data_IF_950374104542
#
_entry.id   IF_950374104542
#
_cell.length_a   1.000
_cell.length_b   1.000
_cell.length_c   1.000
_cell.angle_alpha   90.00
_cell.angle_beta   90.00
_cell.angle_gamma   90.00
#
_symmetry.space_group_name_H-M   'P 1'
#
loop_
_entity.id
_entity.type
_entity.pdbx_description
1 polymer ?
#
# COMPACT_ATOMS: atom_id res chain seq x y z
N UNK A 1 12.93 -4.13 56.62
CA UNK A 1 12.58 -3.88 55.29
C UNK A 1 13.09 -2.53 54.76
N UNK A 2 14.64 -2.62 54.68
CA UNK A 2 15.27 -1.28 53.78
C UNK A 2 14.11 -1.10 52.74
N UNK A 3 13.57 0.06 52.73
CA UNK A 3 12.34 0.80 52.05
C UNK A 3 13.73 1.55 50.71
N UNK A 4 13.75 0.60 49.86
CA UNK A 4 14.66 1.84 48.75
C UNK A 4 14.03 2.62 48.47
N UNK A 5 14.94 4.20 48.37
CA UNK A 5 14.12 5.18 48.00
C UNK A 5 13.58 5.49 47.00
N UNK A 6 12.90 6.32 46.63
CA UNK A 6 11.76 6.24 45.94
C UNK A 6 12.24 6.68 44.50
N UNK A 7 13.28 7.44 44.50
CA UNK A 7 13.71 8.35 43.46
C UNK A 7 14.82 7.16 42.97
N UNK A 8 15.01 6.04 43.80
CA UNK A 8 15.95 4.45 42.73
C UNK A 8 14.72 4.00 41.93
N UNK A 9 13.81 3.81 42.87
CA UNK A 9 12.79 3.17 42.12
C UNK A 9 12.42 3.76 40.94
N UNK A 10 12.09 5.40 40.37
CA UNK A 10 11.56 6.17 39.53
C UNK A 10 12.55 5.74 38.59
N UNK A 11 14.25 6.01 38.84
CA UNK A 11 15.37 5.81 37.85
C UNK A 11 15.24 4.87 37.34
N UNK A 12 15.00 3.70 37.93
CA UNK A 12 15.47 2.37 37.38
C UNK A 12 13.49 1.96 36.38
N UNK A 13 12.64 2.62 36.40
CA UNK A 13 11.29 2.50 35.57
C UNK A 13 11.68 3.10 34.72
N UNK A 14 12.56 4.92 34.73
CA UNK A 14 12.83 5.81 33.37
C UNK A 14 13.82 4.56 32.20
N UNK A 15 14.48 4.27 33.51
CA UNK A 15 15.79 3.31 32.53
C UNK A 15 15.37 2.02 31.73
N UNK A 16 14.26 1.47 32.39
CA UNK A 16 13.15 0.25 31.72
C UNK A 16 12.32 1.10 30.85
N UNK A 17 11.83 1.84 30.74
CA UNK A 17 11.09 2.46 29.39
C UNK A 17 11.78 3.13 28.35
N UNK A 18 13.06 3.52 28.64
CA UNK A 18 14.03 3.68 27.67
C UNK A 18 14.77 2.52 26.27
N UNK A 19 14.84 1.75 27.71
CA UNK A 19 15.51 0.68 26.71
C UNK A 19 14.57 0.09 26.13
N UNK A 20 12.68 -0.32 26.33
CA UNK A 20 12.05 -0.93 25.83
C UNK A 20 11.81 -0.17 24.26
N UNK A 21 12.00 1.44 24.37
CA UNK A 21 11.34 2.23 23.28
C UNK A 21 12.74 1.94 22.27
N UNK A 22 14.00 1.94 22.76
CA UNK A 22 14.98 1.88 21.62
C UNK A 22 14.54 0.31 21.48
N UNK A 23 14.12 -0.89 22.24
CA UNK A 23 14.21 -1.82 21.17
C UNK A 23 13.21 -1.74 20.40
N UNK A 24 12.04 -1.45 20.75
CA UNK A 24 10.58 -1.07 20.06
C UNK A 24 11.07 -0.13 19.08
N UNK A 25 12.16 0.38 19.06
CA UNK A 25 12.07 1.49 17.49
C UNK A 25 13.34 0.64 16.98
N UNK A 26 14.02 0.08 17.11
CA UNK A 26 14.98 -1.32 16.46
C UNK A 26 14.35 -1.85 15.65
N UNK A 27 13.31 -2.45 16.15
CA UNK A 27 12.58 -3.64 15.61
C UNK A 27 11.33 -2.96 14.37
N UNK A 28 10.48 -1.84 14.78
CA UNK A 28 9.76 -1.27 13.90
C UNK A 28 10.91 -0.75 12.79
N UNK A 29 12.18 -0.38 12.80
CA UNK A 29 13.03 -0.13 11.80
C UNK A 29 13.21 -1.23 10.52
N UNK A 30 13.81 -2.28 11.54
CA UNK A 30 13.73 -3.67 10.63
C UNK A 30 12.36 -4.05 9.79
N UNK A 31 11.11 -4.04 10.68
CA UNK A 31 9.95 -4.34 9.84
C UNK A 31 9.69 -3.46 9.10
N UNK A 32 9.86 -2.14 9.08
CA UNK A 32 9.44 -1.48 8.04
C UNK A 32 10.40 -1.17 6.72
N UNK A 33 11.86 -1.55 6.81
CA UNK A 33 12.87 -2.06 6.22
C UNK A 33 12.69 -3.25 5.32
N UNK A 34 12.17 -4.02 5.81
CA UNK A 34 11.77 -5.77 5.22
C UNK A 34 10.56 -5.44 4.33
N UNK A 35 9.79 -4.62 5.06
CA UNK A 35 8.55 -4.17 3.99
C UNK A 35 8.61 -3.28 2.56
N UNK A 36 9.16 -2.64 2.69
CA UNK A 36 9.65 -1.55 1.58
C UNK A 36 10.65 -2.29 0.78
N UNK A 37 11.50 -3.44 1.00
CA UNK A 37 12.22 -3.89 0.10
C UNK A 37 10.77 -5.64 -0.55
N UNK A 38 10.27 -5.81 -0.04
CA UNK A 38 9.38 -6.45 -0.27
C UNK A 38 8.56 -5.87 -1.08
N UNK A 39 8.17 -4.87 -1.30
CA UNK A 39 6.80 -3.92 -1.77
C UNK A 39 7.90 -3.61 -3.77
N UNK A 40 9.11 -3.28 -3.42
CA UNK A 40 9.74 -3.08 -4.15
C UNK A 40 10.20 -4.25 -5.03
N UNK A 41 10.72 -5.27 -4.44
CA UNK A 41 10.68 -6.63 -5.32
C UNK A 41 9.42 -7.03 -5.99
N UNK A 42 8.19 -6.92 -5.43
CA UNK A 42 6.82 -7.33 -6.26
C UNK A 42 6.76 -6.21 -7.18
N UNK A 43 6.94 -4.90 -7.28
CA UNK A 43 6.58 -3.89 -8.32
C UNK A 43 7.42 -4.71 -8.94
N UNK A 44 8.78 -4.40 -9.23
CA UNK A 44 10.01 -5.26 -10.20
C UNK A 44 9.00 -6.64 -10.90
N UNK A 45 8.83 -7.46 -9.97
CA UNK A 45 8.20 -8.39 -10.10
C UNK A 45 7.23 -8.34 -11.58
N UNK A 46 6.18 -7.46 -10.92
CA UNK A 46 4.99 -7.23 -11.79
C UNK A 46 5.17 -6.29 -12.76
N UNK A 47 6.28 -5.70 -13.18
CA UNK A 47 6.65 -5.02 -14.45
C UNK A 47 7.58 -6.31 -15.34
N UNK A 48 8.44 -6.84 -14.64
CA UNK A 48 9.17 -8.00 -15.53
C UNK A 48 8.06 -9.28 -16.11
N UNK A 49 6.79 -9.48 -15.49
CA UNK A 49 6.24 -9.98 -15.93
C UNK A 49 5.31 -10.13 -16.50
N UNK A 50 4.86 -8.75 -16.33
CA UNK A 50 3.85 -7.58 -17.65
C UNK A 50 4.71 -7.71 -19.24
N UNK A 51 6.23 -7.83 -18.70
CA UNK A 51 6.97 -7.52 -20.11
C UNK A 51 7.20 -9.18 -20.89
N UNK A 52 7.32 -10.00 -20.11
CA UNK A 52 7.48 -11.82 -20.27
C UNK A 52 5.90 -12.29 -20.73
N UNK A 53 4.84 -11.78 -20.45
CA UNK A 53 3.49 -12.07 -20.64
C UNK A 53 3.66 -11.53 -22.38
N UNK A 54 3.88 -9.98 -22.58
CA UNK A 54 3.65 -9.46 -23.93
C UNK A 54 4.91 -10.25 -24.39
N UNK A 55 5.80 -10.73 -24.81
CA UNK A 55 7.09 -11.06 -25.02
C UNK A 55 6.15 -12.52 -25.78
N UNK A 56 5.97 -13.75 -24.35
CA UNK A 56 5.03 -14.90 -24.91
C UNK A 56 4.14 -14.33 -25.87
N UNK A 57 3.14 -13.31 -25.47
CA UNK A 57 2.25 -13.05 -26.71
C UNK A 57 2.33 -12.82 -27.80
N UNK A 58 3.69 -12.49 -27.84
CA UNK A 58 4.51 -11.69 -29.57
C UNK A 58 4.68 -13.13 -29.92
N UNK A 59 5.65 -14.22 -29.80
CA UNK A 59 6.14 -15.30 -29.83
C UNK A 59 5.20 -16.07 -30.52
N UNK A 60 3.60 -16.33 -29.72
CA UNK A 60 2.68 -17.28 -29.35
C UNK A 60 1.97 -16.38 -31.08
N UNK A 61 1.54 -15.51 -30.76
CA UNK A 61 1.22 -14.67 -32.48
C UNK A 61 2.47 -14.67 -33.83
N UNK A 62 3.38 -14.60 -33.29
CA UNK A 62 4.53 -15.14 -34.72
C UNK A 62 4.37 -16.58 -34.88
N UNK A 63 4.35 -17.56 -34.07
CA UNK A 63 3.95 -19.49 -34.15
C UNK A 63 2.57 -19.52 -35.32
N UNK A 64 1.46 -18.45 -34.85
CA UNK A 64 0.75 -18.62 -35.42
C UNK A 64 0.64 -18.20 -37.19
N UNK A 65 1.68 -16.90 -37.27
CA UNK A 65 1.66 -16.70 -38.59
C UNK A 65 2.22 -17.78 -39.13
N UNK A 66 3.33 -18.12 -38.79
CA UNK A 66 4.02 -19.59 -39.51
C UNK A 66 3.29 -20.52 -39.86
N UNK A 67 1.87 -20.65 -39.34
CA UNK A 67 1.19 -21.81 -39.27
C UNK A 67 0.43 -22.63 -38.15
N UNK A 68 1.23 -22.59 -36.92
CA UNK A 68 1.06 -23.42 -35.95
C UNK A 68 -0.43 -22.92 -35.36
N UNK A 69 -1.06 -24.32 -34.96
CA UNK A 69 -2.28 -24.25 -34.59
C UNK A 69 -2.54 -23.99 -33.37
N UNK A 70 -3.74 -23.29 -32.87
CA UNK A 70 -4.30 -23.30 -31.83
C UNK A 70 -3.93 -24.23 -30.41
N UNK A 71 -3.97 -25.55 -31.20
CA UNK A 71 -4.07 -26.81 -30.31
C UNK A 71 -2.63 -27.51 -30.27
N UNK A 72 -1.50 -26.89 -31.11
CA UNK A 72 -0.26 -27.38 -30.61
C UNK A 72 0.23 -25.99 -29.61
N UNK A 73 -0.05 -24.45 -30.00
CA UNK A 73 0.20 -24.20 -28.82
C UNK A 73 -0.33 -23.50 -27.50
N UNK A 74 -1.21 -24.37 -27.22
CA UNK A 74 -2.32 -24.37 -25.94
C UNK A 74 -1.48 -24.76 -24.79
N UNK A 75 -0.46 -25.12 -24.46
CA UNK A 75 0.73 -25.76 -23.64
C UNK A 75 1.91 -24.69 -23.29
N UNK A 76 1.54 -24.00 -23.98
CA UNK A 76 2.68 -22.37 -24.10
C UNK A 76 1.82 -20.83 -23.72
N UNK A 77 0.44 -21.15 -23.41
CA UNK A 77 -0.20 -20.24 -23.39
C UNK A 77 -0.74 -19.85 -21.61
N UNK A 78 0.38 -18.70 -21.42
CA UNK A 78 0.26 -18.81 -19.56
C UNK A 78 -1.45 -18.65 -19.56
N UNK A 79 -1.18 -19.49 -18.84
CA UNK A 79 -2.83 -19.81 -17.55
C UNK A 79 -3.41 -18.30 -16.97
N UNK A 80 -2.75 -17.49 -16.74
CA UNK A 80 -3.15 -16.31 -16.21
C UNK A 80 -3.40 -14.98 -16.54
N UNK A 81 -3.35 -15.17 -18.29
CA UNK A 81 -3.64 -14.25 -18.59
C UNK A 81 -5.05 -13.42 -18.38
N UNK A 82 -5.13 -12.26 -17.48
CA UNK A 82 -6.54 -12.05 -16.79
C UNK A 82 -7.07 -11.87 -18.33
N UNK A 83 -8.42 -12.35 -18.12
CA UNK A 83 -9.73 -12.00 -19.14
C UNK A 83 -9.61 -10.71 -18.99
N UNK A 84 -9.22 -9.79 -20.13
CA UNK A 84 -8.70 -8.18 -20.39
C UNK A 84 -10.49 -8.29 -20.45
N UNK A 85 -11.24 -7.77 -18.63
CA UNK A 85 -12.85 -7.21 -19.19
C UNK A 85 -12.57 -6.04 -20.67
N UNK A 86 -12.81 -6.16 -21.39
CA UNK A 86 -13.15 -5.24 -22.45
C UNK A 86 -13.22 -4.32 -22.28
N UNK A 87 -12.80 -3.13 -21.99
CA UNK A 87 -13.01 -1.32 -21.19
C UNK A 87 -13.96 -0.81 -22.21
N UNK A 88 -15.27 -1.26 -22.02
CA UNK A 88 -15.87 -0.34 -22.51
C UNK A 88 -15.44 1.01 -22.71
N UNK A 89 -15.78 1.51 -23.35
CA UNK A 89 -15.19 2.96 -23.60
C UNK A 89 -15.90 3.80 -22.74
N UNK A 90 -16.05 4.01 -21.78
CA UNK A 90 -16.38 5.02 -20.65
C UNK A 90 -16.75 6.32 -21.57
N UNK A 91 -18.49 6.30 -21.21
CA UNK A 91 -18.83 7.72 -21.85
C UNK A 91 -18.43 8.98 -20.62
N UNK A 92 -17.27 9.47 -21.14
CA UNK A 92 -16.95 10.75 -20.40
C UNK A 92 -18.29 11.80 -20.14
N UNK A 93 -18.98 11.76 -18.92
CA UNK A 93 -20.28 12.42 -18.86
C UNK A 93 -19.10 14.20 -18.14
N UNK A 94 -19.49 14.91 -19.03
CA UNK A 94 -18.60 16.27 -18.53
C UNK A 94 -19.80 16.77 -17.74
N UNK A 95 -19.30 16.98 -16.13
CA UNK A 95 -19.70 17.66 -15.20
C UNK A 95 -19.71 19.34 -15.82
N UNK A 96 -20.84 19.95 -16.26
CA UNK A 96 -20.79 21.55 -16.96
C UNK A 96 -20.89 22.20 -15.20
N UNK A 97 -19.44 22.74 -14.82
CA UNK A 97 -19.48 23.93 -13.82
C UNK A 97 -20.54 24.87 -13.66
N UNK A 98 -21.49 24.41 -13.08
CA UNK A 98 -22.44 25.67 -12.40
C UNK A 98 -21.81 26.26 -10.98
N UNK A 99 -21.29 27.28 -11.28
CA UNK A 99 -21.20 28.33 -10.66
C UNK A 99 -22.16 28.85 -9.74
N UNK A 100 -22.37 28.73 -8.74
CA UNK A 100 -23.35 29.77 -7.67
C UNK A 100 -22.14 29.78 -6.59
N UNK A 101 -22.03 31.38 -6.82
CA UNK A 101 -21.14 31.91 -5.41
C UNK A 101 -22.48 31.98 -4.52
N UNK A 102 -22.69 31.96 -3.32
CA UNK A 102 -23.12 33.05 -2.12
C UNK A 102 -23.10 32.32 -1.02
N UNK A 103 -22.51 33.37 0.28
CA UNK A 103 -22.11 33.43 1.63
C UNK A 103 -21.77 32.38 2.30
N UNK A 104 -20.47 33.16 2.32
CA UNK A 104 -19.42 33.78 3.36
C UNK A 104 -19.99 33.67 4.68
N UNK A 105 -19.00 33.16 5.61
CA UNK A 105 -19.58 33.23 7.41
C UNK A 105 -20.35 32.47 8.06
N UNK A 106 -19.65 31.72 9.18
CA UNK A 106 -19.70 31.88 10.64
C UNK A 106 -18.15 30.60 11.20
N UNK A 107 -17.27 31.20 12.02
CA UNK A 107 -16.75 30.87 12.68
C UNK A 107 -17.32 30.44 13.92
N UNK A 108 -16.91 28.78 14.11
CA UNK A 108 -17.12 28.28 15.28
C UNK A 108 -16.06 27.22 15.57
N UNK A 109 -14.95 27.96 16.82
CA UNK A 109 -14.53 26.81 17.96
C UNK A 109 -14.83 25.52 18.13
N UNK A 110 -13.24 24.90 17.81
CA UNK A 110 -13.74 23.40 18.69
C UNK A 110 -14.48 23.69 20.30
N UNK A 111 -15.18 22.72 20.36
CA UNK A 111 -15.59 23.22 21.73
C UNK A 111 -14.29 22.08 22.67
N UNK A 112 -13.85 22.61 23.57
CA UNK A 112 -13.11 21.70 24.85
C UNK A 112 -14.65 21.43 25.86
N UNK A 113 -14.44 20.31 25.98
CA UNK A 113 -15.42 19.70 27.14
C UNK A 113 -13.99 19.54 27.99
N UNK A 114 -14.06 20.49 29.28
CA UNK A 114 -14.08 20.46 30.59
C UNK A 114 -15.15 19.20 31.19
N UNK A 115 -14.06 18.31 31.76
CA UNK A 115 -14.77 17.45 32.47
C UNK A 115 -14.30 17.69 34.10
N UNK A 116 -15.10 18.21 34.77
CA UNK A 116 -14.78 18.43 36.38
C UNK A 116 -16.00 18.52 37.03
N UNK A 117 -15.47 18.17 38.28
CA UNK A 117 -16.86 17.67 39.39
C UNK A 117 -17.79 16.66 39.44
N UNK A 118 -18.02 16.05 40.85
CA UNK A 118 -17.72 16.42 42.06
C UNK A 118 -17.17 14.90 42.94
#
# INVERSE_FOLDING_TARGET
METQPLDDVFAALDAQIRQQAEQKMKTIRGVASAHRTLTAAREDFARTDAENSRALGAALAEAKAVGFTDAELKEWRAEDEPKRAARKPGTRRTKRATNDTRNTVEAGEPALKAVSNT
#
